data_IF_432014666930
#
_entry.id   IF_432014666930
#
_cell.length_a   1.000
_cell.length_b   1.000
_cell.length_c   1.000
_cell.angle_alpha   90.00
_cell.angle_beta   90.00
_cell.angle_gamma   90.00
#
_symmetry.space_group_name_H-M   'P 1'
#
loop_
_entity.id
_entity.type
_entity.pdbx_description
1 polymer ?
#
# COMPACT_ATOMS: atom_id res chain seq x y z
N UNK A 1 -32.23 7.30 44.27
CA UNK A 1 -30.91 7.57 43.63
C UNK A 1 -31.14 8.66 42.44
N UNK A 2 -30.77 10.09 42.39
CA UNK A 2 -30.34 11.16 41.86
C UNK A 2 -29.45 11.40 41.17
N UNK A 3 -29.60 11.27 39.93
CA UNK A 3 -28.55 11.40 39.18
C UNK A 3 -27.88 13.46 39.17
N UNK A 4 -26.69 13.68 39.50
CA UNK A 4 -26.37 15.06 39.64
C UNK A 4 -25.59 14.47 38.36
N UNK A 5 -26.33 15.78 37.42
CA UNK A 5 -25.52 16.23 36.00
C UNK A 5 -24.76 17.49 35.93
N UNK A 6 -23.55 16.61 35.81
CA UNK A 6 -22.55 17.36 35.85
C UNK A 6 -22.54 18.73 34.52
N UNK A 7 -22.65 19.80 34.43
CA UNK A 7 -22.24 20.60 33.78
C UNK A 7 -21.27 20.72 32.75
N UNK A 8 -20.00 20.71 33.41
CA UNK A 8 -18.19 21.20 33.56
C UNK A 8 -17.84 20.35 32.10
N UNK A 9 -18.32 19.92 31.42
CA UNK A 9 -17.78 20.16 30.00
C UNK A 9 -18.37 20.49 29.23
N UNK A 10 -19.27 21.36 29.39
CA UNK A 10 -20.12 22.30 28.19
C UNK A 10 -18.91 23.42 27.96
N UNK A 11 -18.39 23.36 26.38
CA UNK A 11 -17.56 24.09 25.99
C UNK A 11 -15.87 24.55 26.23
N UNK A 12 -15.20 23.94 25.43
CA UNK A 12 -13.68 24.45 24.93
C UNK A 12 -14.02 25.54 23.96
N UNK A 13 -13.77 26.70 24.56
CA UNK A 13 -14.12 27.94 23.53
C UNK A 13 -13.30 28.20 22.45
N UNK A 14 -11.70 27.16 22.70
CA UNK A 14 -10.48 27.02 21.70
C UNK A 14 -11.45 26.15 20.49
N UNK A 15 -12.33 26.27 19.56
CA UNK A 15 -12.30 25.79 18.31
C UNK A 15 -11.50 26.83 17.77
N UNK A 16 -10.88 26.40 17.11
CA UNK A 16 -9.98 27.80 15.68
C UNK A 16 -11.08 28.06 14.69
N UNK A 17 -11.16 29.25 14.83
CA UNK A 17 -12.20 29.73 13.53
C UNK A 17 -11.54 29.39 12.17
N UNK A 18 -11.58 28.61 10.87
CA UNK A 18 -11.31 28.58 9.68
C UNK A 18 -10.96 30.26 9.20
N UNK A 19 -9.68 30.10 8.97
CA UNK A 19 -9.10 31.90 8.17
C UNK A 19 -10.03 30.92 6.81
N UNK A 20 -10.39 32.61 6.15
CA UNK A 20 -11.55 32.40 5.27
C UNK A 20 -10.67 32.38 4.16
N UNK A 21 -8.79 32.34 4.24
CA UNK A 21 -8.14 33.07 2.79
C UNK A 21 -7.72 32.06 2.55
N UNK A 22 -8.21 31.58 0.79
CA UNK A 22 -7.57 31.18 -0.03
C UNK A 22 -6.66 29.60 0.22
N UNK A 23 -7.70 28.72 0.08
CA UNK A 23 -7.44 27.24 0.54
C UNK A 23 -7.69 26.23 -1.22
N UNK A 24 -7.09 27.20 -1.99
CA UNK A 24 -7.34 25.75 -3.56
C UNK A 24 -6.11 25.10 -3.30
N UNK A 25 -5.37 24.56 -2.88
CA UNK A 25 -4.45 23.94 -2.11
C UNK A 25 -5.66 23.20 -1.13
N UNK A 26 -6.75 22.26 -1.68
CA UNK A 26 -7.74 20.92 -1.12
C UNK A 26 -6.34 20.23 -0.43
N UNK A 27 -5.13 20.21 0.59
CA UNK A 27 -4.83 18.72 1.25
C UNK A 27 -5.45 18.07 1.45
N UNK A 28 -5.63 16.63 0.67
CA UNK A 28 -6.19 15.30 0.96
C UNK A 28 -6.18 15.62 2.20
N UNK A 29 -7.17 15.19 3.26
CA UNK A 29 -7.44 14.02 4.57
C UNK A 29 -5.98 13.25 4.28
N UNK A 30 -5.26 12.63 5.53
CA UNK A 30 -4.78 11.55 5.86
C UNK A 30 -5.49 10.26 5.15
N UNK A 31 -6.64 10.40 5.71
CA UNK A 31 -7.61 9.20 5.48
C UNK A 31 -8.06 9.25 3.49
N UNK A 32 -7.92 9.97 3.31
CA UNK A 32 -8.42 10.21 1.75
C UNK A 32 -7.29 9.76 0.89
N UNK A 33 -5.39 10.19 1.54
CA UNK A 33 -4.53 9.93 1.04
C UNK A 33 -3.69 8.19 1.31
N UNK A 34 -4.83 7.88 2.13
CA UNK A 34 -4.24 6.69 2.79
C UNK A 34 -5.31 5.54 1.24
N UNK A 35 -6.66 6.08 1.38
CA UNK A 35 -7.11 5.27 0.87
C UNK A 35 -7.14 5.56 -0.77
N UNK A 36 -6.43 6.25 -1.42
CA UNK A 36 -5.63 6.29 -2.90
C UNK A 36 -4.78 5.71 -2.57
N UNK A 37 -3.77 5.57 -1.81
CA UNK A 37 -2.69 4.76 -1.95
C UNK A 37 -2.95 3.37 -2.27
N UNK A 38 -3.97 3.12 -1.61
CA UNK A 38 -4.70 2.14 -1.63
C UNK A 38 -5.74 1.66 -2.53
N UNK A 39 -6.09 2.44 -3.34
CA UNK A 39 -7.14 2.27 -4.31
C UNK A 39 -6.46 1.80 -5.71
N UNK A 40 -5.43 2.82 -6.15
CA UNK A 40 -4.14 2.82 -6.93
C UNK A 40 -3.44 1.29 -6.71
N UNK A 41 -3.34 1.44 -5.61
CA UNK A 41 -2.71 -0.07 -5.57
C UNK A 41 -3.38 -1.53 -5.70
N UNK A 42 -4.80 -1.48 -5.46
CA UNK A 42 -5.30 -2.57 -5.53
C UNK A 42 -5.76 -2.87 -7.19
N UNK A 43 -6.32 -1.36 -7.99
CA UNK A 43 -6.66 -1.56 -9.22
C UNK A 43 -5.19 -1.90 -10.16
N UNK A 44 -4.02 -1.64 -9.60
CA UNK A 44 -2.87 -1.94 -10.40
C UNK A 44 -2.88 -3.36 -10.24
N UNK A 45 -2.71 -3.85 -8.66
CA UNK A 45 -2.47 -5.44 -8.44
C UNK A 45 -3.56 -6.49 -9.27
N UNK A 46 -4.80 -6.02 -9.18
CA UNK A 46 -5.64 -6.57 -10.02
C UNK A 46 -5.14 -6.60 -11.13
N UNK A 47 -5.13 -5.53 -12.26
CA UNK A 47 -4.84 -5.11 -13.73
C UNK A 47 -3.60 -6.34 -13.77
N UNK A 48 -2.66 -6.23 -13.23
CA UNK A 48 -1.57 -6.96 -13.76
C UNK A 48 -1.88 -7.90 -13.54
N UNK A 49 -2.14 -8.83 -12.38
CA UNK A 49 -2.66 -9.82 -11.63
C UNK A 49 -3.17 -10.76 -12.71
N UNK A 50 -3.78 -10.17 -12.94
CA UNK A 50 -5.29 -10.63 -14.45
C UNK A 50 -4.51 -10.74 -15.30
N UNK A 51 -3.63 -9.51 -16.09
CA UNK A 51 -3.17 -9.83 -17.13
C UNK A 51 -2.01 -10.86 -17.26
N UNK A 52 -1.09 -10.59 -16.09
CA UNK A 52 -0.29 -11.38 -16.57
C UNK A 52 -0.72 -13.23 -15.90
N UNK A 53 -1.59 -13.34 -15.44
CA UNK A 53 -2.36 -14.83 -15.35
C UNK A 53 -2.42 -15.38 -16.43
N UNK A 54 -3.58 -14.58 -17.51
CA UNK A 54 -4.33 -15.18 -18.39
C UNK A 54 -3.10 -15.30 -19.64
N UNK A 55 -2.08 -13.93 -19.51
CA UNK A 55 -1.36 -13.90 -20.66
C UNK A 55 0.21 -14.00 -20.46
N UNK A 56 0.30 -15.30 -19.62
CA UNK A 56 1.76 -16.08 -19.51
C UNK A 56 3.40 -15.38 -20.71
N UNK A 57 2.67 -15.39 -21.33
CA UNK A 57 3.67 -14.66 -22.86
C UNK A 57 4.17 -13.59 -22.57
N UNK A 58 3.63 -12.89 -21.37
CA UNK A 58 4.29 -11.50 -21.12
C UNK A 58 5.55 -11.43 -20.24
N UNK A 59 5.93 -13.31 -19.61
CA UNK A 59 7.11 -13.17 -18.96
C UNK A 59 8.02 -13.06 -19.78
N UNK A 60 8.25 -12.86 -21.31
CA UNK A 60 9.46 -12.46 -22.11
C UNK A 60 9.37 -10.95 -21.72
N UNK A 61 8.92 -10.26 -21.73
CA UNK A 61 9.03 -8.61 -21.45
C UNK A 61 9.10 -8.13 -20.06
N UNK A 62 8.89 -9.61 -18.79
CA UNK A 62 9.29 -9.32 -17.48
C UNK A 62 10.57 -9.92 -16.80
N UNK A 63 10.93 -11.32 -17.85
CA UNK A 63 12.40 -12.34 -17.66
C UNK A 63 12.89 -11.95 -19.15
N UNK A 64 13.86 -11.03 -19.14
CA UNK A 64 15.04 -11.03 -20.06
C UNK A 64 15.48 -12.25 -19.86
N UNK A 65 14.95 -13.49 -20.70
CA UNK A 65 15.86 -14.91 -20.53
C UNK A 65 16.01 -14.98 -22.41
N UNK A 66 17.04 -15.63 -22.36
CA UNK A 66 17.75 -15.91 -23.64
C UNK A 66 17.43 -17.72 -24.30
N UNK A 67 17.05 -18.56 -22.80
CA UNK A 67 17.04 -19.68 -23.51
C UNK A 67 15.66 -20.43 -23.27
N UNK A 68 15.54 -21.26 -24.21
CA UNK A 68 14.03 -21.86 -23.87
C UNK A 68 13.52 -22.31 -22.47
N UNK A 69 14.86 -23.22 -21.96
CA UNK A 69 14.53 -23.75 -20.56
C UNK A 69 14.13 -22.66 -19.80
N UNK A 70 14.71 -21.38 -19.85
CA UNK A 70 14.51 -20.35 -18.50
C UNK A 70 13.07 -19.92 -18.72
N UNK A 71 12.92 -19.56 -19.73
CA UNK A 71 11.52 -19.09 -20.42
C UNK A 71 9.94 -20.11 -20.10
N UNK A 72 10.63 -21.11 -20.18
CA UNK A 72 9.14 -22.15 -19.92
C UNK A 72 9.62 -22.21 -18.03
N UNK A 73 10.27 -22.07 -17.42
CA UNK A 73 10.46 -21.76 -15.99
C UNK A 73 9.79 -20.44 -15.65
N UNK A 74 10.13 -19.53 -16.05
CA UNK A 74 9.73 -18.34 -15.98
C UNK A 74 8.05 -17.92 -16.27
N UNK A 75 7.65 -18.63 -17.07
CA UNK A 75 6.16 -19.09 -17.00
C UNK A 75 5.57 -19.40 -15.97
N UNK A 76 6.35 -20.55 -15.53
CA UNK A 76 5.51 -21.60 -14.20
C UNK A 76 5.52 -20.88 -13.05
N UNK A 77 6.63 -19.67 -13.18
CA UNK A 77 7.09 -18.80 -11.29
C UNK A 77 6.17 -17.52 -11.53
N UNK A 78 5.92 -17.08 -13.23
CA UNK A 78 5.15 -16.03 -13.05
C UNK A 78 3.50 -15.88 -12.84
N UNK A 79 3.00 -17.24 -13.15
CA UNK A 79 1.35 -17.51 -12.81
C UNK A 79 1.17 -17.30 -11.64
N UNK A 80 1.37 -18.52 -11.07
CA UNK A 80 1.35 -18.27 -9.52
C UNK A 80 1.82 -16.75 -9.05
N UNK A 81 2.57 -16.39 -9.33
CA UNK A 81 3.22 -15.00 -8.82
C UNK A 81 1.79 -13.95 -9.10
N UNK A 82 1.37 -14.37 -10.21
CA UNK A 82 0.23 -12.82 -10.92
C UNK A 82 -0.82 -13.35 -9.70
N UNK A 83 -1.13 -14.97 -9.54
CA UNK A 83 -2.44 -14.81 -8.79
C UNK A 83 -2.44 -14.57 -7.50
N UNK A 84 -1.06 -14.53 -7.00
CA UNK A 84 -0.69 -13.86 -5.78
C UNK A 84 -1.01 -12.34 -5.58
N UNK A 85 -0.38 -11.93 -6.72
CA UNK A 85 -0.57 -10.14 -6.65
C UNK A 85 -2.39 -9.81 -7.04
N UNK A 86 -2.61 -10.71 -8.05
CA UNK A 86 -4.01 -10.80 -8.18
C UNK A 86 -5.30 -11.00 -6.20
N UNK A 87 -5.04 -11.70 -5.52
CA UNK A 87 -5.48 -12.11 -4.22
C UNK A 87 -5.11 -10.95 -3.31
N UNK A 88 -3.83 -10.28 -3.48
CA UNK A 88 -3.41 -8.81 -2.51
C UNK A 88 -4.05 -7.50 -3.14
N UNK A 89 -4.06 -7.73 -4.44
CA UNK A 89 -5.21 -6.75 -5.11
C UNK A 89 -6.78 -6.83 -4.61
N UNK A 90 -7.33 -7.93 -4.76
CA UNK A 90 -8.41 -8.15 -4.28
C UNK A 90 -8.57 -7.88 -2.14
N UNK A 91 -7.77 -8.22 -1.50
CA UNK A 91 -7.66 -8.12 -0.42
C UNK A 91 -7.39 -6.56 -0.20
N UNK A 92 -6.64 -5.65 -0.25
CA UNK A 92 -6.24 -4.33 -0.66
C UNK A 92 -7.64 -3.26 -0.59
N UNK A 93 -8.15 -4.57 -1.80
CA UNK A 93 -9.50 -3.50 -2.77
C UNK A 93 -10.98 -3.43 -1.42
N UNK A 94 -10.82 -4.60 -0.62
CA UNK A 94 -11.99 -4.81 0.68
C UNK A 94 -11.46 -3.80 2.02
N UNK A 95 -10.12 -3.88 2.58
CA UNK A 95 -9.30 -3.30 3.54
C UNK A 95 -9.34 -2.02 3.76
N UNK A 96 -9.59 -1.24 2.32
CA UNK A 96 -10.67 0.12 2.35
C UNK A 96 -11.07 0.68 3.12
N UNK A 97 -12.20 -0.33 3.07
CA UNK A 97 -13.81 -0.43 3.79
C UNK A 97 -13.47 -0.73 5.55
N UNK A 98 -12.44 -0.95 5.27
CA UNK A 98 -12.44 -1.07 6.94
C UNK A 98 -12.31 -0.43 8.02
N UNK A 99 -12.67 0.39 8.78
CA UNK A 99 -12.75 1.91 9.65
C UNK A 99 -11.51 1.40 11.12
N UNK A 100 -11.26 0.48 11.25
CA UNK A 100 -10.50 -0.06 12.06
C UNK A 100 -8.89 0.06 11.66
N UNK A 101 -8.29 1.31 12.24
CA UNK A 101 -6.97 1.59 12.29
C UNK A 101 -6.08 1.12 12.14
N UNK A 102 -6.08 0.08 13.39
CA UNK A 102 -4.92 -0.54 13.77
C UNK A 102 -5.04 -2.10 12.72
N UNK A 103 -5.62 -2.22 11.97
CA UNK A 103 -5.82 -3.26 10.71
C UNK A 103 -5.48 -2.69 9.89
N UNK A 104 -5.13 -1.63 9.74
CA UNK A 104 -5.15 -0.65 8.16
C UNK A 104 -3.50 -0.81 8.84
N UNK A 105 -3.03 -0.14 9.75
CA UNK A 105 -1.48 0.09 9.68
C UNK A 105 -0.93 -0.91 10.19
N UNK A 106 -1.35 -2.23 10.41
CA UNK A 106 -0.81 -3.46 10.04
C UNK A 106 -0.52 -3.84 8.62
N UNK A 107 -1.74 -3.91 7.70
CA UNK A 107 -1.58 -3.70 6.12
C UNK A 107 -0.22 -3.21 5.61
N UNK A 108 -0.50 -1.28 5.99
CA UNK A 108 0.66 -0.72 5.29
C UNK A 108 1.90 -1.28 6.11
N UNK A 109 2.14 -1.56 7.31
CA UNK A 109 3.66 -2.20 8.03
C UNK A 109 3.51 -3.53 6.95
N UNK A 110 2.86 -4.17 6.97
CA UNK A 110 3.23 -5.52 6.23
C UNK A 110 3.90 -5.30 4.62
N UNK A 111 2.91 -4.60 4.05
CA UNK A 111 3.28 -3.88 2.64
C UNK A 111 4.78 -3.61 2.32
N UNK A 112 4.76 -2.63 3.52
CA UNK A 112 6.11 -1.94 3.73
C UNK A 112 7.26 -2.58 3.73
N UNK A 113 7.31 -4.03 4.96
CA UNK A 113 8.22 -4.94 4.55
C UNK A 113 8.69 -5.71 3.36
N UNK A 114 7.03 -6.26 3.00
CA UNK A 114 7.08 -7.16 1.76
C UNK A 114 8.12 -6.28 0.76
N UNK A 115 7.63 -4.58 0.14
CA UNK A 115 8.55 -4.00 -1.21
C UNK A 115 9.81 -4.13 -0.43
N UNK A 116 10.12 -3.21 0.71
CA UNK A 116 11.46 -3.63 1.28
C UNK A 116 12.40 -4.60 1.16
N UNK A 117 12.15 -5.83 1.50
CA UNK A 117 12.59 -7.25 1.04
C UNK A 117 12.84 -7.68 -0.62
N UNK A 118 11.97 -7.37 -1.29
CA UNK A 118 11.20 -7.69 -2.64
C UNK A 118 12.51 -6.59 -3.46
N UNK A 119 12.04 -5.21 -2.61
CA UNK A 119 13.60 -4.08 -3.52
C UNK A 119 14.96 -4.64 -2.95
N UNK A 120 15.44 -5.06 -2.21
CA UNK A 120 16.80 -5.90 -1.59
C UNK A 120 16.95 -6.85 -2.41
N UNK A 121 15.64 -7.71 -2.91
CA UNK A 121 16.19 -8.84 -3.46
C UNK A 121 16.40 -8.37 -4.94
N UNK A 122 15.73 -7.50 -5.69
CA UNK A 122 15.90 -6.99 -7.06
C UNK A 122 17.31 -5.94 -7.00
N UNK A 123 17.54 -5.54 -6.01
CA UNK A 123 18.88 -4.98 -6.18
C UNK A 123 20.57 -5.82 -6.03
N UNK A 124 20.18 -6.84 -5.27
CA UNK A 124 20.99 -7.74 -5.26
C UNK A 124 21.23 -8.72 -7.18
N UNK A 125 20.11 -8.96 -7.42
CA UNK A 125 19.90 -9.67 -8.60
C UNK A 125 20.06 -8.56 -9.28
N UNK A 126 20.31 -7.30 -9.46
CA UNK A 126 20.81 -6.45 -10.43
C UNK A 126 22.37 -6.35 -10.32
N UNK A 127 23.12 -6.56 -9.44
CA UNK A 127 24.19 -6.23 -8.71
C UNK A 127 25.14 -7.20 -9.51
N UNK A 128 24.53 -8.94 -9.07
CA UNK A 128 25.01 -10.01 -9.96
C UNK A 128 24.40 -9.75 -11.32
N UNK A 129 24.00 -8.80 -11.82
CA UNK A 129 24.17 -9.04 -13.52
C UNK A 129 23.66 -10.59 -13.97
N UNK A 130 22.94 -11.05 -13.24
CA UNK A 130 22.38 -12.36 -13.88
C UNK A 130 21.91 -12.75 -14.71
N UNK A 131 21.80 -12.04 -15.81
CA UNK A 131 21.35 -12.03 -17.07
C UNK A 131 19.53 -11.69 -16.99
N UNK A 132 19.12 -12.44 -16.37
CA UNK A 132 17.79 -11.99 -16.23
C UNK A 132 16.89 -11.01 -16.07
N UNK A 133 17.51 -10.19 -15.37
CA UNK A 133 17.29 -8.32 -15.61
C UNK A 133 18.26 -8.10 -16.36
N UNK A 134 18.92 -8.73 -17.59
CA UNK A 134 19.71 -7.70 -18.24
C UNK A 134 19.58 -6.78 -19.11
N UNK A 135 18.14 -6.55 -19.34
CA UNK A 135 17.39 -5.46 -19.85
C UNK A 135 17.77 -4.30 -18.63
N UNK A 136 18.75 -3.51 -18.78
CA UNK A 136 19.36 -2.33 -17.82
C UNK A 136 18.09 -1.89 -17.44
N UNK A 137 17.43 -1.08 -18.86
CA UNK A 137 16.32 -0.32 -18.40
C UNK A 137 14.91 -0.95 -17.96
N UNK A 138 14.46 -1.94 -17.91
CA UNK A 138 13.33 -2.71 -17.61
C UNK A 138 13.52 -3.19 -16.20
N UNK A 139 14.84 -3.61 -16.27
CA UNK A 139 15.22 -4.12 -14.54
C UNK A 139 15.37 -2.62 -13.56
N UNK A 140 16.18 -1.75 -13.99
CA UNK A 140 16.13 -0.21 -13.24
C UNK A 140 14.89 0.62 -12.76
N UNK A 141 13.82 0.15 -14.00
CA UNK A 141 12.60 0.64 -13.68
C UNK A 141 11.49 0.24 -12.62
N UNK A 142 11.99 -1.39 -12.73
CA UNK A 142 11.48 -2.32 -11.46
C UNK A 142 11.84 -1.55 -10.18
N UNK A 143 13.08 -2.03 -9.99
CA UNK A 143 13.45 -1.32 -8.73
C UNK A 143 13.12 0.17 -8.27
N UNK A 144 13.04 0.63 -9.06
CA UNK A 144 12.99 2.44 -8.85
C UNK A 144 11.35 2.04 -8.54
N UNK A 145 10.32 1.69 -8.91
CA UNK A 145 9.04 1.24 -9.22
C UNK A 145 9.06 0.75 -7.62
N UNK A 146 9.89 -0.63 -7.01
CA UNK A 146 9.75 -0.88 -5.81
C UNK A 146 10.25 0.06 -4.52
N UNK A 147 11.33 1.02 -4.56
CA UNK A 147 11.52 2.35 -3.92
C UNK A 147 10.79 2.74 -4.01
N UNK A 148 10.08 3.56 -4.79
CA UNK A 148 9.00 4.60 -4.71
C UNK A 148 8.01 3.89 -3.91
N UNK A 149 7.98 2.87 -4.03
CA UNK A 149 6.24 1.68 -3.24
C UNK A 149 7.29 1.85 -1.81
N UNK A 150 8.29 1.02 -1.66
CA UNK A 150 9.04 1.39 -0.23
C UNK A 150 8.95 2.57 0.42
N UNK A 151 8.93 3.53 -0.12
CA UNK A 151 9.24 5.20 0.32
C UNK A 151 7.81 5.23 0.78
N UNK A 152 6.45 5.01 -0.24
CA UNK A 152 5.46 5.58 -0.17
C UNK A 152 4.61 5.08 1.28
N UNK A 153 4.85 3.62 1.38
CA UNK A 153 4.38 2.95 2.27
C UNK A 153 5.34 3.20 3.47
N UNK A 154 6.36 3.30 3.91
CA UNK A 154 7.43 3.38 4.77
C UNK A 154 6.77 5.13 5.28
N UNK A 155 6.72 5.77 4.54
CA UNK A 155 5.94 7.08 4.89
C UNK A 155 5.09 7.22 5.74
N UNK A 156 3.44 6.36 5.48
CA UNK A 156 2.67 6.57 6.32
C UNK A 156 3.10 5.40 7.41
N UNK A 157 3.88 4.39 7.49
CA UNK A 157 4.57 3.86 8.75
C UNK A 157 5.02 4.70 10.24
N UNK A 158 5.80 5.51 9.05
CA UNK A 158 6.93 5.98 10.39
C UNK A 158 6.66 7.81 10.96
N UNK A 159 6.01 8.71 9.66
CA UNK A 159 5.74 9.96 9.39
C UNK A 159 3.93 10.37 9.91
N UNK A 160 3.21 9.24 9.55
CA UNK A 160 1.68 9.69 9.92
C UNK A 160 1.24 9.30 11.31
N UNK A 161 1.20 10.71 12.50
CA UNK A 161 0.57 10.48 13.48
C UNK A 161 -0.47 9.34 13.80
N UNK A 162 -0.72 8.91 14.99
CA UNK A 162 -1.21 7.38 14.93
C UNK A 162 -2.95 7.77 14.68
N UNK A 163 -3.22 9.24 15.39
CA UNK A 163 -4.54 9.79 14.86
C UNK A 163 -5.57 9.55 13.82
N UNK A 164 -4.82 9.10 12.50
CA UNK A 164 -5.35 8.84 11.28
C UNK A 164 -5.49 7.42 11.36
N UNK A 165 -5.31 6.47 12.47
CA UNK A 165 -5.85 5.66 12.72
C UNK A 165 -7.17 5.15 13.81
N UNK A 166 -6.63 6.35 14.87
CA UNK A 166 -7.25 6.27 16.43
C UNK A 166 -8.74 6.61 15.95
N UNK A 167 -8.99 7.70 15.26
CA UNK A 167 -10.11 8.24 15.30
C UNK A 167 -11.95 7.40 14.60
N UNK A 168 -11.82 6.26 15.05
CA UNK A 168 -12.59 5.20 15.02
C UNK A 168 -13.07 4.44 16.16
N UNK A 169 -12.12 4.42 17.22
CA UNK A 169 -12.53 3.38 18.50
C UNK A 169 -13.02 3.90 19.46
N UNK A 170 -13.28 5.43 19.66
CA UNK A 170 -14.15 5.89 20.94
C UNK A 170 -15.74 5.99 21.10
N UNK A 171 -15.81 5.12 20.98
CA UNK A 171 -17.74 4.94 21.10
C UNK A 171 -17.78 3.23 21.55
N UNK A 172 -17.25 2.57 22.35
CA UNK A 172 -18.00 1.95 23.59
C UNK A 172 -17.07 1.71 24.89
N UNK A 173 -17.14 2.06 26.42
CA UNK A 173 -17.06 1.13 27.61
C UNK A 173 -17.10 2.30 28.35
N UNK A 174 -18.26 3.00 28.93
CA UNK A 174 -18.84 3.60 29.87
C UNK A 174 -20.47 3.06 30.05
N UNK A 175 -20.33 1.75 30.56
CA UNK A 175 -21.78 0.93 30.80
C UNK A 175 -20.86 -0.65 31.50
N UNK A 176 -20.12 -0.24 32.99
CA UNK A 176 -20.88 -0.96 34.09
C UNK A 176 -19.88 -0.30 35.06
#
# INVERSE_FOLDING_TARGET
MSYSYNPQYAYSPYSPQPSSFGSSASYFSPKQRLNTLFTVHAGFSIVIGILGYLFPRMAGVFFLTENNREYAVARAILRPYCSLILAQGLMIWRARKIHDGEIKRAFVQAYFVCFLLSTISLMLEHIQNSGVLSGKFFGTLKILAMIALTVGYGWFTFFQPPSVFSGLGTTRSHFQ
#
